data_IF_357820068277
#
_entry.id   IF_357820068277
#
_cell.length_a   1.000
_cell.length_b   1.000
_cell.length_c   1.000
_cell.angle_alpha   90.00
_cell.angle_beta   90.00
_cell.angle_gamma   90.00
#
_symmetry.space_group_name_H-M   'P 1'
#
loop_
_entity.id
_entity.type
_entity.pdbx_description
1 polymer ?
#
# COMPACT_ATOMS: atom_id res chain seq x y z
N UNK A 1 -38.51 19.11 -24.46
CA UNK A 1 -37.74 18.94 -25.17
C UNK A 1 -35.95 18.57 -24.41
N UNK A 2 -36.50 17.66 -23.08
CA UNK A 2 -35.34 17.46 -22.38
C UNK A 2 -35.14 15.80 -22.57
N UNK A 3 -34.20 15.75 -23.68
CA UNK A 3 -34.22 14.30 -24.04
C UNK A 3 -32.99 13.59 -23.03
N UNK A 4 -33.63 12.97 -22.63
CA UNK A 4 -33.01 11.23 -22.15
C UNK A 4 -31.35 11.43 -21.89
N UNK A 5 -31.13 11.46 -21.04
CA UNK A 5 -29.63 11.54 -20.42
C UNK A 5 -29.51 9.60 -20.90
N UNK A 6 -28.94 9.40 -22.00
CA UNK A 6 -28.41 8.52 -22.97
C UNK A 6 -28.03 7.59 -21.37
N UNK A 7 -29.07 6.25 -21.57
CA UNK A 7 -28.81 4.53 -20.49
C UNK A 7 -26.87 4.79 -20.15
N UNK A 8 -26.24 5.00 -20.93
CA UNK A 8 -24.73 5.23 -20.48
C UNK A 8 -24.61 5.90 -19.57
N UNK A 9 -24.71 7.22 -19.10
CA UNK A 9 -24.62 8.11 -18.24
C UNK A 9 -25.23 8.00 -17.41
N UNK A 10 -25.99 7.28 -17.19
CA UNK A 10 -27.27 7.51 -15.57
C UNK A 10 -26.37 6.29 -14.98
N UNK A 11 -25.55 5.20 -15.80
CA UNK A 11 -24.84 4.12 -15.16
C UNK A 11 -23.20 4.63 -14.58
N UNK A 12 -22.78 5.47 -15.80
CA UNK A 12 -21.49 6.26 -15.37
C UNK A 12 -22.15 7.09 -13.76
N UNK A 13 -23.04 8.08 -13.53
CA UNK A 13 -23.27 8.79 -12.23
C UNK A 13 -23.53 7.56 -11.32
N UNK A 14 -24.19 6.45 -11.72
CA UNK A 14 -24.32 5.47 -10.42
C UNK A 14 -23.15 4.80 -10.13
N UNK A 15 -22.15 4.15 -10.90
CA UNK A 15 -21.00 3.88 -10.71
C UNK A 15 -20.26 5.22 -9.72
N UNK A 16 -20.19 6.06 -10.11
CA UNK A 16 -18.88 7.28 -9.51
C UNK A 16 -19.72 7.32 -8.34
N UNK A 17 -21.09 7.42 -7.97
CA UNK A 17 -21.43 7.84 -6.82
C UNK A 17 -21.45 6.16 -5.21
N UNK A 18 -21.37 5.27 -6.58
CA UNK A 18 -21.18 4.27 -5.52
C UNK A 18 -19.31 3.75 -5.19
N UNK A 19 -19.04 4.31 -6.33
CA UNK A 19 -17.26 4.52 -5.68
C UNK A 19 -16.77 5.43 -4.82
N UNK A 20 -17.73 6.77 -4.69
CA UNK A 20 -17.34 7.53 -3.70
C UNK A 20 -18.20 7.28 -2.21
N UNK A 21 -19.07 6.36 -2.42
CA UNK A 21 -19.32 5.41 -1.07
C UNK A 21 -18.68 4.94 -0.39
N UNK A 22 -17.99 3.90 -1.45
CA UNK A 22 -17.05 3.16 -0.82
C UNK A 22 -15.35 3.68 -0.67
N UNK A 23 -15.15 4.54 -1.02
CA UNK A 23 -14.01 5.40 -0.55
C UNK A 23 -14.47 5.96 1.02
N UNK A 24 -15.65 6.89 1.06
CA UNK A 24 -15.65 7.34 2.32
C UNK A 24 -15.73 6.53 3.65
N UNK A 25 -16.17 4.75 3.40
CA UNK A 25 -16.29 3.95 4.56
C UNK A 25 -14.82 3.63 4.25
N UNK A 26 -13.83 3.11 3.41
CA UNK A 26 -12.51 2.67 3.32
C UNK A 26 -11.94 3.63 4.30
N UNK A 27 -12.15 5.06 3.74
CA UNK A 27 -11.37 6.05 4.61
C UNK A 27 -11.67 6.03 6.39
N UNK A 28 -13.29 6.37 6.71
CA UNK A 28 -13.60 5.45 7.93
C UNK A 28 -13.16 4.50 8.46
N UNK A 29 -12.92 3.25 7.43
CA UNK A 29 -12.09 2.17 8.25
C UNK A 29 -10.60 2.84 8.70
N UNK A 30 -9.92 3.06 7.95
CA UNK A 30 -8.77 3.48 7.97
C UNK A 30 -8.61 4.75 9.61
N UNK A 31 -8.97 5.59 9.66
CA UNK A 31 -9.21 6.28 10.74
C UNK A 31 -9.55 5.25 11.68
N UNK A 32 -10.77 4.55 11.87
CA UNK A 32 -11.18 3.32 13.36
C UNK A 32 -9.42 2.35 13.43
N UNK A 33 -9.06 2.08 12.55
CA UNK A 33 -7.83 1.27 12.13
C UNK A 33 -6.71 2.27 12.96
N UNK A 34 -6.46 3.41 13.00
CA UNK A 34 -5.45 4.34 13.28
C UNK A 34 -6.05 4.54 14.85
N UNK A 35 -7.30 4.35 14.97
CA UNK A 35 -7.83 5.08 16.28
C UNK A 35 -7.63 3.56 17.13
N UNK A 36 -7.94 2.18 16.84
CA UNK A 36 -7.45 1.24 17.28
C UNK A 36 -6.59 0.70 17.84
N UNK A 37 -5.49 1.62 17.01
CA UNK A 37 -3.84 0.84 17.55
C UNK A 37 -3.88 1.79 18.19
N UNK A 38 -3.89 2.77 18.26
CA UNK A 38 -3.46 4.07 19.48
C UNK A 38 -3.91 3.95 20.44
N UNK A 39 -5.17 3.40 20.25
CA UNK A 39 -6.12 3.26 21.58
C UNK A 39 -5.38 2.04 22.47
N UNK A 40 -4.96 0.98 21.75
CA UNK A 40 -4.13 -0.24 22.00
C UNK A 40 -2.74 0.58 22.96
N UNK A 41 -2.23 1.23 22.09
CA UNK A 41 -0.80 2.15 23.12
C UNK A 41 -1.43 2.41 24.54
N UNK A 42 -2.16 3.09 24.37
CA UNK A 42 -2.57 3.79 25.26
C UNK A 42 -2.98 3.18 26.41
N UNK A 43 -3.79 2.01 26.59
CA UNK A 43 -4.60 1.19 27.13
C UNK A 43 -3.01 0.23 28.03
N UNK A 44 -1.81 0.09 27.29
CA UNK A 44 -0.52 -0.40 27.86
C UNK A 44 0.35 0.36 28.29
N UNK A 45 0.52 1.31 28.41
CA UNK A 45 0.97 2.53 28.61
C UNK A 45 0.15 2.58 30.02
N UNK A 46 -1.01 3.02 30.07
CA UNK A 46 -2.07 3.27 31.28
C UNK A 46 -1.65 2.07 32.56
N UNK A 47 -1.71 1.00 31.83
CA UNK A 47 -1.56 -0.49 32.92
C UNK A 47 0.21 -0.12 33.77
N UNK A 48 0.93 0.06 32.70
CA UNK A 48 2.26 0.20 33.49
C UNK A 48 2.45 1.68 34.07
N UNK A 49 1.18 2.62 33.80
CA UNK A 49 1.78 3.88 34.85
C UNK A 49 1.21 3.59 36.70
N UNK A 50 0.05 2.50 35.98
CA UNK A 50 -0.82 2.46 37.38
C UNK A 50 -0.26 1.54 38.37
N UNK A 51 0.73 0.32 37.16
CA UNK A 51 1.56 -0.69 37.82
C UNK A 51 2.83 -0.32 38.86
N UNK A 52 3.47 0.82 38.33
CA UNK A 52 4.20 1.68 39.03
C UNK A 52 3.50 2.38 40.25
N UNK A 53 2.68 3.20 39.86
CA UNK A 53 1.57 3.70 41.56
C UNK A 53 0.97 2.77 42.15
N UNK A 54 0.91 1.93 42.07
CA UNK A 54 0.14 0.89 43.04
C UNK A 54 1.68 0.00 44.04
N UNK A 55 2.47 -0.27 42.89
CA UNK A 55 4.19 -1.03 43.42
C UNK A 55 4.65 0.51 44.71
N UNK A 56 4.54 1.78 44.46
CA UNK A 56 4.82 2.96 45.08
C UNK A 56 3.69 3.29 46.44
N UNK A 57 2.35 2.27 46.23
CA UNK A 57 1.34 2.62 47.01
C UNK A 57 1.84 1.52 47.86
N UNK A 58 2.13 0.18 47.93
CA UNK A 58 2.39 -0.51 48.65
C UNK A 58 3.86 -0.41 49.34
N UNK A 59 4.94 -0.11 48.96
CA UNK A 59 6.20 0.43 49.75
C UNK A 59 5.61 1.91 50.74
N UNK A 60 4.80 2.51 50.24
CA UNK A 60 4.35 3.87 51.04
C UNK A 60 3.52 3.02 52.36
N UNK A 61 2.52 2.21 52.28
CA UNK A 61 1.88 1.60 53.18
C UNK A 61 2.89 0.70 53.79
N UNK A 62 3.42 0.08 53.42
CA UNK A 62 4.25 -1.04 54.39
C UNK A 62 5.13 0.03 55.10
N UNK A 63 5.75 1.35 54.71
CA UNK A 63 6.27 2.21 55.77
C UNK A 63 6.04 2.37 56.92
N UNK A 64 4.27 3.17 56.47
CA UNK A 64 3.78 4.51 57.26
C UNK A 64 2.74 2.95 58.20
N UNK A 65 2.57 1.94 58.17
CA UNK A 65 1.80 0.95 58.84
C UNK A 65 0.03 1.48 59.02
N UNK A 66 -0.36 2.73 58.73
CA UNK A 66 -1.45 3.68 59.38
C UNK A 66 -2.20 3.88 58.21
N UNK A 67 -1.86 3.53 56.75
CA UNK A 67 -2.59 3.65 55.50
C UNK A 67 -3.70 2.41 55.10
N UNK A 68 -4.20 2.98 54.68
CA UNK A 68 -5.83 2.47 55.65
C UNK A 68 -6.07 0.98 54.18
N UNK A 69 -6.69 0.42 54.34
CA UNK A 69 -7.47 -0.93 53.48
C UNK A 69 -8.43 -0.42 52.65
N UNK A 70 -9.24 0.53 53.17
CA UNK A 70 -9.95 1.51 52.39
C UNK A 70 -9.69 1.75 51.35
N UNK A 71 -8.55 2.68 51.10
CA UNK A 71 -7.76 3.39 49.97
C UNK A 71 -7.31 2.46 48.65
N UNK A 72 -6.98 1.58 49.32
CA UNK A 72 -6.39 0.29 48.51
C UNK A 72 -7.74 -0.30 47.73
N UNK A 73 -9.24 -0.73 48.08
CA UNK A 73 -10.16 -1.16 47.74
C UNK A 73 -10.54 0.07 46.65
N UNK A 74 -10.57 0.94 47.06
CA UNK A 74 -10.84 2.42 45.81
C UNK A 74 -10.27 2.74 44.47
N UNK A 75 -9.12 2.53 44.80
CA UNK A 75 -7.98 2.70 43.73
C UNK A 75 -8.12 0.96 42.81
N UNK A 76 -8.47 -0.17 43.66
CA UNK A 76 -8.49 -0.77 42.79
C UNK A 76 -9.94 -1.05 42.46
N UNK A 77 -11.37 -0.76 42.60
CA UNK A 77 -12.27 -0.01 41.90
C UNK A 77 -12.48 0.77 41.16
N UNK A 78 -11.29 1.39 41.17
CA UNK A 78 -11.02 2.61 39.99
C UNK A 78 -10.43 1.97 38.64
N UNK A 79 -9.20 1.38 39.05
CA UNK A 79 -8.71 0.44 37.82
C UNK A 79 -9.63 -0.89 37.38
N UNK A 80 -10.72 -0.93 37.83
CA UNK A 80 -11.50 -2.29 37.42
C UNK A 80 -12.52 -1.58 36.49
N UNK A 81 -12.79 -0.23 36.80
CA UNK A 81 -14.01 0.28 36.39
C UNK A 81 -13.36 1.39 35.20
N UNK A 82 -12.00 2.08 34.97
CA UNK A 82 -11.32 1.95 33.29
C UNK A 82 -10.91 0.87 32.71
N UNK A 83 -10.68 0.10 33.34
CA UNK A 83 -10.08 -0.84 32.64
C UNK A 83 -11.41 -1.80 31.80
N UNK A 84 -12.33 -1.49 32.39
CA UNK A 84 -13.99 -1.99 32.21
C UNK A 84 -14.79 -1.49 30.62
N UNK A 85 -14.73 0.02 31.08
CA UNK A 85 -14.56 1.18 30.23
C UNK A 85 -13.62 1.42 28.96
N UNK A 86 -11.98 0.71 29.20
CA UNK A 86 -11.67 0.53 27.64
C UNK A 86 -11.61 -0.83 26.79
N UNK A 87 -12.16 -1.83 27.94
CA UNK A 87 -12.55 -2.69 27.00
C UNK A 87 -13.72 -2.63 26.13
N UNK A 88 -14.74 -2.12 26.69
CA UNK A 88 -15.85 -1.48 26.06
C UNK A 88 -15.87 -0.77 25.32
N UNK A 89 -14.40 0.46 25.15
CA UNK A 89 -14.63 1.37 23.82
C UNK A 89 -14.05 0.15 22.48
N UNK A 90 -12.95 -0.28 22.75
CA UNK A 90 -12.60 -1.45 22.22
C UNK A 90 -13.57 -2.54 21.50
N UNK A 91 -14.77 -3.03 22.21
CA UNK A 91 -15.54 -4.29 21.54
C UNK A 91 -16.05 -2.94 20.74
N UNK A 92 -16.61 -2.13 20.98
CA UNK A 92 -17.53 -1.20 20.06
C UNK A 92 -16.82 -0.58 18.83
N UNK A 93 -15.36 -0.24 18.94
CA UNK A 93 -14.62 0.03 17.53
C UNK A 93 -14.69 -1.71 16.69
N UNK A 94 -13.96 -2.74 17.04
CA UNK A 94 -14.06 -3.85 16.59
C UNK A 94 -15.10 -4.18 15.85
N UNK A 95 -16.64 -3.91 16.75
CA UNK A 95 -17.99 -3.74 15.81
C UNK A 95 -17.67 -3.00 14.87
N UNK A 96 -17.59 -1.62 14.99
CA UNK A 96 -17.49 -0.67 13.83
C UNK A 96 -16.59 -1.03 12.32
N UNK A 97 -15.75 -1.81 13.21
CA UNK A 97 -14.22 -1.67 11.83
C UNK A 97 -15.58 -2.87 11.08
N UNK A 98 -15.53 -4.09 11.79
CA UNK A 98 -16.18 -5.54 11.10
C UNK A 98 -17.46 -5.04 10.08
N UNK A 99 -18.52 -3.97 10.94
CA UNK A 99 -19.68 -3.43 10.01
C UNK A 99 -19.36 -3.05 8.50
N UNK A 100 -18.33 -1.73 8.99
CA UNK A 100 -17.48 -1.34 7.92
C UNK A 100 -16.68 -2.24 6.83
N UNK A 101 -16.28 -3.31 7.39
CA UNK A 101 -16.22 -3.95 6.04
C UNK A 101 -16.79 -4.68 5.43
N UNK A 102 -17.84 -5.41 6.24
CA UNK A 102 -19.38 -6.16 5.74
C UNK A 102 -19.72 -5.20 4.95
N UNK A 103 -19.96 -3.59 5.08
CA UNK A 103 -20.55 -2.57 4.26
C UNK A 103 -19.75 -2.73 2.80
N UNK A 104 -18.17 -2.51 3.06
CA UNK A 104 -17.24 -2.28 1.67
C UNK A 104 -17.80 -3.34 0.88
N UNK A 105 -17.67 -4.69 1.58
CA UNK A 105 -17.92 -5.97 0.69
C UNK A 105 -19.04 -5.82 0.18
N UNK A 106 -20.42 -5.34 0.24
CA UNK A 106 -21.59 -5.31 -0.22
C UNK A 106 -21.65 -4.32 -1.09
N UNK A 107 -20.53 -2.80 -1.24
CA UNK A 107 -20.44 -2.36 -1.92
C UNK A 107 -19.89 -2.58 -3.35
N UNK A 108 -19.02 -3.16 -2.90
CA UNK A 108 -17.91 -4.11 -4.29
C UNK A 108 -18.61 -4.53 -4.67
N UNK A 109 -19.62 -5.93 -4.32
CA UNK A 109 -20.27 -6.76 -5.32
C UNK A 109 -21.39 -6.05 -6.05
N UNK A 110 -21.67 -4.90 -5.54
CA UNK A 110 -22.90 -3.57 -5.90
C UNK A 110 -22.07 -3.05 -7.58
N UNK A 111 -20.65 -2.41 -6.94
CA UNK A 111 -19.92 -1.67 -8.04
C UNK A 111 -19.90 -2.92 -9.04
N UNK A 112 -19.17 -4.38 -8.82
CA UNK A 112 -19.00 -5.19 -9.75
C UNK A 112 -19.93 -5.57 -10.64
N UNK A 113 -21.23 -5.68 -10.16
CA UNK A 113 -22.65 -5.75 -10.54
C UNK A 113 -22.54 -4.15 -11.53
N UNK A 114 -22.74 -3.26 -11.68
CA UNK A 114 -22.67 -2.18 -12.56
C UNK A 114 -21.53 -2.38 -13.46
N UNK A 115 -20.59 -2.73 -13.04
CA UNK A 115 -19.66 -2.66 -13.75
C UNK A 115 -19.66 -3.94 -15.40
N UNK A 116 -20.00 -4.69 -14.57
CA UNK A 116 -20.64 -5.57 -15.41
C UNK A 116 -22.00 -5.47 -16.30
N UNK A 117 -22.82 -4.73 -16.18
CA UNK A 117 -23.68 -3.91 -16.43
C UNK A 117 -23.27 -2.98 -17.81
N UNK A 118 -22.17 -2.33 -17.27
CA UNK A 118 -21.67 -1.23 -17.93
C UNK A 118 -20.56 -1.79 -19.08
N UNK A 119 -19.82 -2.80 -18.70
CA UNK A 119 -19.36 -3.69 -19.92
C UNK A 119 -20.06 -4.09 -20.74
N UNK A 120 -21.45 -4.95 -20.25
CA UNK A 120 -21.95 -5.41 -21.64
C UNK A 120 -22.56 -4.15 -22.33
N UNK A 121 -22.57 -2.70 -22.28
CA UNK A 121 -22.77 -2.23 -23.39
C UNK A 121 -22.46 -2.14 -24.76
N UNK A 122 -23.30 -2.38 -25.81
CA UNK A 122 -22.98 -2.19 -26.98
C UNK A 122 -21.81 -0.65 -27.26
N UNK A 123 -21.77 0.39 -26.61
CA UNK A 123 -20.77 1.05 -26.93
C UNK A 123 -19.20 0.58 -26.54
N UNK A 124 -19.24 0.18 -25.44
CA UNK A 124 -18.06 -0.31 -24.60
C UNK A 124 -17.62 -1.62 -25.53
N UNK A 125 -18.60 -2.62 -26.18
CA UNK A 125 -18.20 -3.38 -26.74
C UNK A 125 -17.65 -2.62 -28.14
N UNK A 126 -17.82 -1.96 -28.77
CA UNK A 126 -17.62 -1.19 -29.87
C UNK A 126 -15.91 -0.82 -29.51
N UNK A 127 -15.58 -0.22 -28.57
CA UNK A 127 -14.84 0.34 -28.10
C UNK A 127 -13.29 -0.58 -27.52
N UNK A 128 -13.99 -1.93 -27.43
CA UNK A 128 -13.33 -3.02 -26.55
C UNK A 128 -12.91 -3.33 -27.70
N UNK A 129 -13.44 -3.64 -28.90
CA UNK A 129 -12.75 -4.16 -30.51
C UNK A 129 -12.20 -3.23 -30.84
N UNK A 130 -12.22 -1.87 -30.90
CA UNK A 130 -11.10 -1.00 -31.81
C UNK A 130 -9.63 -1.28 -30.92
N UNK A 131 -9.88 -1.11 -29.61
CA UNK A 131 -8.67 -1.20 -29.01
C UNK A 131 -7.97 -2.73 -29.34
N UNK A 132 -8.39 -3.61 -29.05
CA UNK A 132 -8.57 -5.05 -29.53
C UNK A 132 -7.64 -4.93 -31.01
N UNK A 133 -8.34 -4.66 -31.83
CA UNK A 133 -7.66 -4.22 -33.34
C UNK A 133 -6.02 -3.28 -33.17
N UNK A 134 -5.86 -2.62 -32.31
CA UNK A 134 -4.53 -1.92 -32.27
C UNK A 134 -3.55 -2.41 -31.70
N UNK A 135 -3.85 -3.19 -30.78
CA UNK A 135 -3.32 -4.48 -30.04
C UNK A 135 -2.79 -3.57 -29.04
N UNK A 136 -3.51 -2.39 -28.54
CA UNK A 136 -3.46 -1.84 -27.03
C UNK A 136 -4.86 -2.56 -25.99
N UNK A 137 -5.61 -3.19 -26.18
CA UNK A 137 -6.27 -3.93 -25.41
C UNK A 137 -5.93 -5.04 -24.13
N UNK A 138 -6.07 -4.43 -23.40
CA UNK A 138 -5.53 -5.36 -22.26
C UNK A 138 -7.42 -5.93 -21.46
N UNK A 139 -6.67 -7.01 -20.82
CA UNK A 139 -8.26 -7.16 -20.18
C UNK A 139 -7.97 -6.87 -18.68
N UNK A 140 -9.16 -5.92 -18.56
CA UNK A 140 -9.20 -5.24 -17.27
C UNK A 140 -9.56 -6.06 -16.21
N UNK A 141 -9.00 -6.67 -15.31
CA UNK A 141 -9.22 -7.73 -14.00
C UNK A 141 -9.85 -6.33 -13.29
N UNK A 142 -11.45 -6.23 -12.81
CA UNK A 142 -12.58 -5.43 -12.14
C UNK A 142 -11.70 -5.54 -10.47
N UNK A 143 -10.63 -6.66 -10.38
CA UNK A 143 -10.06 -6.57 -8.62
C UNK A 143 -8.71 -5.74 -8.98
N UNK A 144 -8.04 -5.68 -10.09
CA UNK A 144 -6.87 -4.83 -10.56
C UNK A 144 -7.33 -2.91 -10.37
N UNK A 145 -8.29 -3.03 -11.08
CA UNK A 145 -9.22 -1.77 -10.95
C UNK A 145 -9.55 -0.88 -9.35
N UNK A 146 -10.29 -1.84 -9.02
CA UNK A 146 -10.95 -1.99 -7.25
C UNK A 146 -9.71 -1.85 -6.09
N UNK A 147 -8.37 -2.89 -6.72
CA UNK A 147 -6.81 -2.93 -5.42
C UNK A 147 -5.97 -1.06 -5.70
N UNK A 148 -5.98 -1.17 -7.19
CA UNK A 148 -5.66 0.54 -7.30
C UNK A 148 -6.16 1.74 -6.54
N UNK A 149 -7.57 1.34 -6.23
CA UNK A 149 -7.87 2.57 -4.89
C UNK A 149 -7.33 2.55 -3.85
N UNK A 150 -6.76 1.28 -3.18
CA UNK A 150 -6.39 0.97 -2.03
C UNK A 150 -5.17 1.10 -1.58
N UNK A 151 -4.29 1.27 -2.86
CA UNK A 151 -2.88 1.35 -2.56
C UNK A 151 -2.70 2.82 -2.81
N UNK A 152 -2.78 3.82 -3.68
CA UNK A 152 -2.44 5.31 -3.65
C UNK A 152 -2.92 5.95 -2.08
N UNK A 153 -1.81 6.08 -1.34
CA UNK A 153 -1.73 6.75 -0.32
C UNK A 153 -2.16 8.37 -0.31
N UNK A 154 -2.75 8.48 0.60
CA UNK A 154 -3.80 10.25 1.04
C UNK A 154 -2.98 10.90 0.14
N UNK A 155 -1.74 11.10 -0.40
CA UNK A 155 -1.17 12.25 -1.24
C UNK A 155 -1.61 12.30 -2.71
N UNK A 156 -1.77 11.58 -3.61
CA UNK A 156 -2.06 11.04 -5.36
C UNK A 156 -3.34 10.70 -5.65
N UNK A 157 -4.27 11.06 -4.72
CA UNK A 157 -5.80 11.27 -5.09
C UNK A 157 -5.88 12.54 -5.67
N UNK A 158 -5.21 13.25 -6.80
CA UNK A 158 -5.50 14.40 -7.52
C UNK A 158 -7.18 13.87 -7.82
N UNK A 159 -7.85 15.10 -8.61
CA UNK A 159 -9.43 14.71 -8.57
C UNK A 159 -9.41 14.10 -10.38
N UNK A 160 -8.42 13.24 -10.42
CA UNK A 160 -9.10 12.99 -11.82
C UNK A 160 -10.09 11.78 -11.96
N UNK A 161 -11.28 11.68 -12.55
CA UNK A 161 -12.47 11.23 -12.73
C UNK A 161 -12.22 9.74 -12.99
N UNK A 162 -12.97 8.65 -12.84
CA UNK A 162 -13.07 7.27 -12.51
C UNK A 162 -12.08 7.29 -14.46
N UNK A 163 -12.80 8.11 -15.08
CA UNK A 163 -12.79 7.19 -16.75
C UNK A 163 -11.11 8.08 -17.03
N UNK A 164 -10.33 9.34 -16.14
CA UNK A 164 -9.18 9.33 -16.58
C UNK A 164 -8.43 8.08 -15.96
N UNK A 165 -8.66 7.51 -14.78
CA UNK A 165 -8.18 6.27 -14.57
C UNK A 165 -8.32 4.96 -15.24
N UNK A 166 -9.43 4.94 -15.73
CA UNK A 166 -9.86 3.63 -16.53
C UNK A 166 -8.99 3.83 -18.06
N UNK A 167 -9.09 5.37 -18.48
CA UNK A 167 -8.34 5.20 -19.28
C UNK A 167 -7.08 5.10 -19.40
N UNK A 168 -6.39 5.55 -18.14
CA UNK A 168 -4.71 5.64 -17.67
C UNK A 168 -4.65 3.84 -18.17
N UNK A 169 -5.37 3.29 -17.09
CA UNK A 169 -5.22 1.50 -17.32
C UNK A 169 -5.16 1.05 -18.44
N UNK A 170 -6.64 1.65 -19.56
CA UNK A 170 -6.42 1.42 -21.14
C UNK A 170 -5.67 1.61 -21.70
N UNK A 171 -5.01 2.24 -21.76
CA UNK A 171 -3.87 3.13 -22.49
C UNK A 171 -2.47 2.54 -21.85
N UNK A 172 -2.35 2.11 -20.79
CA UNK A 172 -0.92 1.71 -20.10
C UNK A 172 -0.25 2.54 -19.67
N UNK A 173 -0.62 4.39 -19.36
CA UNK A 173 -0.23 5.21 -18.66
C UNK A 173 -0.22 5.80 -17.38
N UNK A 174 -0.83 4.64 -16.45
CA UNK A 174 -1.27 4.72 -15.06
C UNK A 174 0.02 4.67 -14.53
N UNK A 175 0.08 4.58 -13.22
CA UNK A 175 1.68 4.80 -12.33
C UNK A 175 2.42 3.58 -12.40
N UNK A 176 1.58 2.48 -11.98
CA UNK A 176 2.02 0.76 -12.26
C UNK A 176 2.51 0.54 -13.14
N UNK A 177 1.78 0.82 -14.38
CA UNK A 177 2.83 0.26 -15.27
C UNK A 177 4.19 1.17 -15.98
N UNK A 178 4.95 2.14 -14.81
CA UNK A 178 6.02 3.00 -15.17
C UNK A 178 7.00 2.04 -14.38
N UNK A 179 8.09 1.56 -14.63
CA UNK A 179 9.28 1.53 -14.02
C UNK A 179 9.63 2.63 -12.90
N UNK A 180 10.03 2.51 -11.28
CA UNK A 180 10.41 3.54 -10.69
C UNK A 180 11.89 3.24 -10.81
N UNK A 181 12.09 5.02 -11.24
CA UNK A 181 13.66 5.44 -11.69
C UNK A 181 14.68 5.34 -10.27
N UNK A 182 15.12 4.25 -9.69
CA UNK A 182 15.55 4.27 -8.65
C UNK A 182 17.24 4.52 -8.83
N UNK A 183 17.97 5.43 -7.92
CA UNK A 183 19.23 5.84 -8.05
C UNK A 183 20.29 4.49 -7.51
N UNK A 184 21.51 4.13 -8.52
CA UNK A 184 22.03 3.18 -7.65
C UNK A 184 23.18 3.47 -6.28
N UNK A 185 23.22 4.79 -6.63
CA UNK A 185 24.20 5.37 -5.68
C UNK A 185 23.82 5.67 -4.31
N UNK A 186 22.58 6.60 -4.05
CA UNK A 186 21.23 6.94 -2.99
C UNK A 186 20.33 6.39 -2.75
N UNK A 187 19.82 5.04 -3.67
CA UNK A 187 19.14 4.66 -3.44
C UNK A 187 17.73 5.44 -3.42
N UNK A 188 17.68 6.78 -3.88
CA UNK A 188 16.47 7.78 -3.65
C UNK A 188 15.57 7.42 -5.47
N UNK A 189 14.17 7.35 -5.05
CA UNK A 189 13.39 7.37 -6.50
C UNK A 189 13.38 8.89 -6.86
N UNK A 190 14.11 8.99 -8.51
CA UNK A 190 14.02 10.01 -9.04
C UNK A 190 13.08 10.13 -10.38
N UNK A 191 11.72 9.34 -10.26
CA UNK A 191 10.54 9.54 -10.72
C UNK A 191 10.12 7.97 -11.43
N UNK A 192 9.53 7.98 -12.72
CA UNK A 192 9.28 6.47 -13.27
C UNK A 192 9.25 6.44 -14.55
N UNK A 193 9.78 5.77 -15.23
CA UNK A 193 9.68 5.42 -16.59
C UNK A 193 8.67 4.65 -17.48
N UNK A 194 8.26 4.76 -18.51
CA UNK A 194 7.38 3.43 -19.39
C UNK A 194 8.16 2.81 -19.92
N UNK A 195 7.78 1.80 -20.00
CA UNK A 195 8.35 0.14 -20.33
C UNK A 195 9.19 0.23 -21.39
N UNK A 196 8.38 1.05 -22.56
CA UNK A 196 9.53 1.07 -24.09
C UNK A 196 10.75 2.02 -24.15
N UNK A 197 10.37 3.17 -23.00
CA UNK A 197 11.77 3.97 -22.70
C UNK A 197 12.45 3.75 -21.57
N UNK A 198 12.56 2.24 -20.76
CA UNK A 198 13.35 1.95 -19.90
C UNK A 198 14.90 2.01 -20.10
N UNK A 199 15.09 1.59 -21.59
CA UNK A 199 16.30 1.06 -22.25
C UNK A 199 17.81 2.52 -22.69
N UNK A 200 16.53 3.72 -22.53
CA UNK A 200 17.03 4.77 -23.23
C UNK A 200 17.31 5.87 -22.00
N UNK A 201 16.62 5.46 -20.49
CA UNK A 201 16.74 6.59 -19.61
C UNK A 201 18.29 6.95 -19.06
N UNK A 202 19.05 8.11 -19.82
CA UNK A 202 19.72 8.77 -18.93
C UNK A 202 19.11 9.91 -17.62
N UNK A 203 19.24 10.24 -16.63
CA UNK A 203 19.14 10.95 -15.70
C UNK A 203 20.07 11.60 -14.68
N UNK A 204 19.72 12.53 -14.01
CA UNK A 204 20.88 13.15 -13.11
C UNK A 204 20.02 13.29 -11.91
N UNK A 205 20.15 12.37 -10.73
CA UNK A 205 19.79 12.26 -9.36
C UNK A 205 19.82 13.55 -8.87
N UNK A 206 18.59 13.49 -8.41
CA UNK A 206 18.32 14.90 -7.90
C UNK A 206 19.03 15.20 -6.63
N UNK A 207 19.22 14.22 -5.55
CA UNK A 207 19.91 13.78 -4.65
C UNK A 207 21.47 14.08 -4.58
N UNK A 208 22.19 12.97 -5.17
CA UNK A 208 23.07 12.93 -5.27
C UNK A 208 23.86 13.29 -6.15
N UNK A 209 23.11 13.93 -6.82
CA UNK A 209 23.73 14.74 -8.81
C UNK A 209 24.59 13.92 -9.83
N UNK A 210 24.64 12.71 -9.26
CA UNK A 210 24.88 11.88 -10.29
C UNK A 210 24.15 11.64 -11.32
N UNK A 211 25.17 11.19 -12.72
CA UNK A 211 24.43 10.88 -13.60
C UNK A 211 24.12 9.02 -13.89
N UNK A 212 23.71 8.67 -14.30
CA UNK A 212 22.76 7.58 -14.56
C UNK A 212 22.44 7.17 -15.42
N UNK A 213 23.16 6.43 -16.33
CA UNK A 213 22.51 5.50 -17.64
C UNK A 213 22.50 4.55 -16.91
N UNK A 214 21.17 3.71 -17.59
CA UNK A 214 20.96 2.28 -17.54
C UNK A 214 21.44 1.15 -18.43
N UNK A 215 22.60 0.94 -18.03
CA UNK A 215 22.75 -0.36 -19.09
C UNK A 215 22.63 -2.18 -18.65
N UNK A 216 21.12 -1.68 -17.40
CA UNK A 216 21.25 -3.14 -17.24
C UNK A 216 19.78 -3.04 -16.22
N UNK A 217 18.98 -3.31 -16.68
CA UNK A 217 17.35 -3.68 -16.13
C UNK A 217 17.44 -4.61 -14.94
N UNK A 218 17.37 -4.34 -13.46
CA UNK A 218 17.30 -5.47 -12.47
C UNK A 218 15.94 -6.02 -13.01
N UNK A 219 15.59 -6.77 -13.10
CA UNK A 219 14.48 -7.95 -13.37
C UNK A 219 13.90 -7.81 -12.21
N UNK A 220 12.34 -7.51 -12.14
CA UNK A 220 11.39 -7.35 -10.87
C UNK A 220 11.50 -9.10 -10.10
N UNK A 221 11.67 -8.94 -9.33
CA UNK A 221 11.38 -9.98 -8.32
C UNK A 221 9.76 -10.75 -8.32
N UNK A 222 9.49 -11.52 -9.19
CA UNK A 222 7.98 -12.26 -9.68
C UNK A 222 7.38 -12.42 -7.79
N UNK A 223 7.18 -12.21 -7.20
CA UNK A 223 6.56 -12.79 -5.93
C UNK A 223 5.45 -13.92 -6.66
N UNK A 224 5.86 -14.72 -7.48
CA UNK A 224 5.23 -16.10 -7.85
C UNK A 224 6.18 -17.01 -7.38
N UNK A 225 7.43 -16.52 -7.27
CA UNK A 225 8.86 -18.00 -6.96
C UNK A 225 9.59 -18.53 -5.93
N UNK A 226 8.79 -17.08 -5.05
CA UNK A 226 8.97 -17.64 -3.20
C UNK A 226 8.16 -18.33 -2.75
N UNK A 227 7.49 -18.89 -2.02
CA UNK A 227 7.27 -19.97 -0.87
C UNK A 227 8.00 -21.03 -0.26
N UNK A 228 8.51 -21.80 -1.35
CA UNK A 228 9.75 -22.67 -1.24
C UNK A 228 11.01 -22.67 -0.98
N UNK A 229 11.69 -21.59 -1.58
CA UNK A 229 12.99 -21.66 -1.75
C UNK A 229 13.63 -20.65 -0.97
N UNK A 230 13.32 -20.39 0.82
CA UNK A 230 14.55 -19.98 1.52
C UNK A 230 15.06 -20.32 2.19
N UNK A 231 15.96 -21.60 2.43
CA UNK A 231 16.44 -22.68 2.98
C UNK A 231 18.22 -22.54 2.33
N UNK A 232 18.42 -22.11 1.34
CA UNK A 232 19.99 -22.81 0.77
C UNK A 232 20.26 -21.49 0.28
N UNK A 233 20.74 -20.06 0.49
CA UNK A 233 22.01 -19.48 0.66
C UNK A 233 22.76 -19.78 1.33
N UNK A 234 23.61 -20.73 1.38
CA UNK A 234 24.83 -20.97 2.41
C UNK A 234 26.00 -20.69 1.67
N UNK A 235 26.90 -19.90 2.12
CA UNK A 235 27.62 -18.92 1.41
C UNK A 235 28.96 -19.75 0.68
N UNK A 236 28.90 -19.41 -0.91
CA UNK A 236 29.70 -19.71 -1.59
C UNK A 236 31.46 -19.01 -1.44
N UNK A 237 32.52 -19.62 -1.31
CA UNK A 237 33.80 -18.86 -1.25
C UNK A 237 34.40 -18.81 -2.53
N UNK A 238 35.00 -17.58 -2.70
CA UNK A 238 36.18 -17.29 -3.46
C UNK A 238 35.96 -17.66 -5.16
N UNK A 239 36.55 -16.83 -6.05
CA UNK A 239 36.70 -16.45 -6.80
C UNK A 239 38.27 -16.56 -7.47
N UNK A 240 38.66 -17.58 -7.83
CA UNK A 240 40.48 -17.72 -8.07
C UNK A 240 40.72 -16.73 -9.19
N UNK A 241 41.90 -16.22 -8.47
CA UNK A 241 42.48 -14.97 -9.28
C UNK A 241 43.25 -15.59 -10.45
N UNK A 242 42.81 -15.47 -11.86
CA UNK A 242 43.54 -15.80 -12.99
C UNK A 242 45.05 -14.73 -12.52
N UNK A 243 46.20 -15.29 -12.84
CA UNK A 243 47.49 -14.86 -13.15
C UNK A 243 47.57 -14.12 -14.42
N UNK A 244 48.09 -13.21 -14.75
CA UNK A 244 48.22 -12.83 -16.18
C UNK A 244 49.92 -13.67 -16.13
N UNK A 245 49.64 -13.80 -17.76
CA UNK A 245 50.87 -14.52 -18.21
C UNK A 245 52.01 -13.17 -18.73
N UNK A 246 53.25 -13.25 -18.38
CA UNK A 246 54.00 -11.99 -18.68
C UNK A 246 54.32 -12.65 -19.90
N UNK A 247 54.29 -11.78 -21.18
CA UNK A 247 54.48 -11.95 -22.40
C UNK A 247 55.71 -10.92 -22.20
N UNK A 248 56.98 -11.79 -22.55
CA UNK A 248 58.46 -11.40 -23.21
C UNK A 248 58.40 -11.39 -24.66
N UNK A 249 58.29 -10.32 -25.42
CA UNK A 249 58.56 -9.94 -26.68
C UNK A 249 59.60 -9.35 -27.03
N UNK A 250 60.37 -9.21 -27.11
CA UNK A 250 61.52 -8.84 -27.74
C UNK A 250 61.77 -7.49 -27.91
N UNK A 251 63.33 -6.74 -27.04
CA UNK A 251 64.04 -6.31 -27.47
C UNK A 251 65.60 -6.72 -28.41
N UNK A 252 65.35 -5.47 -29.66
CA UNK A 252 66.40 -5.13 -30.59
C UNK A 252 66.62 -6.26 -31.41
N UNK A 253 66.51 -5.44 -32.73
CA UNK A 253 67.54 -5.31 -33.43
C UNK A 253 67.90 -4.12 -34.07
N UNK A 254 69.20 -2.92 -33.93
CA UNK A 254 68.97 -1.81 -34.55
C UNK A 254 70.26 -2.28 -34.77
N UNK A 255 70.73 -1.87 -36.57
CA UNK A 255 72.19 -2.36 -36.88
C UNK A 255 72.08 -3.31 -37.96
#
# INVERSE_FOLDING_TARGET
MGALFSSPRKLETKLLVKQDELKSILISKRKLEKWHTSHTFFLKLFIILFSIQFLIFLIVSYLYKFLTIQLIQDEFIFFFIVISIFYLIRAFISYWINSAAERSLALRFELEKCFKEYTSQPGFQKIKKALKQRGEYYEIDFDQVLRLEYFSEERVINNQSFWARLSSILARNGPDYRYAIICPYCRSVNGTVSPEEKDKVEYKCMYCRSRVSFDKVIKEYSKEDDEDTLHDLEEKPEVEAKKEEDDEGDLADLK
#
